data_IF_489264515631
#
_entry.id   IF_489264515631
#
_cell.length_a   1.000
_cell.length_b   1.000
_cell.length_c   1.000
_cell.angle_alpha   90.00
_cell.angle_beta   90.00
_cell.angle_gamma   90.00
#
_symmetry.space_group_name_H-M   'P 1'
#
loop_
_entity.id
_entity.type
_entity.pdbx_description
1 polymer ?
#
# COMPACT_ATOMS: atom_id res chain seq x y z
N UNK A 1 -8.26 18.96 -1.66
CA UNK A 1 -8.47 17.80 -1.64
C UNK A 1 -10.00 17.91 -2.71
N UNK A 2 -10.90 18.79 -1.27
CA UNK A 2 -12.07 18.57 -1.78
C UNK A 2 -12.11 19.02 -3.39
N UNK A 3 -11.18 20.10 -3.83
CA UNK A 3 -11.60 20.56 -5.43
C UNK A 3 -11.03 19.61 -6.46
N UNK A 4 -10.55 18.53 -6.11
CA UNK A 4 -9.76 17.93 -7.18
C UNK A 4 -11.14 16.62 -7.42
N UNK A 5 -11.93 16.20 -6.30
CA UNK A 5 -12.61 15.13 -6.39
C UNK A 5 -14.18 15.85 -6.98
N UNK A 6 -14.57 17.28 -6.70
CA UNK A 6 -16.20 17.89 -6.95
C UNK A 6 -16.38 17.89 -8.61
N UNK A 7 -17.36 17.08 -9.02
CA UNK A 7 -17.66 17.10 -10.56
C UNK A 7 -17.67 18.36 -11.01
N UNK A 8 -17.82 19.41 -10.62
CA UNK A 8 -17.66 20.97 -10.47
C UNK A 8 -16.63 21.73 -11.01
N UNK A 9 -15.21 20.88 -10.53
CA UNK A 9 -13.49 21.76 -10.46
C UNK A 9 -13.05 20.74 -11.54
N UNK A 10 -13.84 19.86 -12.66
CA UNK A 10 -13.14 19.01 -13.30
C UNK A 10 -11.41 19.79 -13.91
N UNK A 11 -11.37 21.06 -13.83
CA UNK A 11 -10.87 21.68 -14.66
C UNK A 11 -9.44 21.35 -13.57
N UNK A 12 -9.17 21.59 -12.50
CA UNK A 12 -8.16 21.54 -11.81
C UNK A 12 -8.19 20.24 -11.80
N UNK A 13 -8.96 19.49 -11.53
CA UNK A 13 -8.27 17.92 -11.12
C UNK A 13 -8.04 17.71 -12.86
N UNK A 14 -7.80 18.08 -13.95
CA UNK A 14 -7.40 17.68 -15.09
C UNK A 14 -5.70 18.22 -15.12
N UNK A 15 -5.54 19.02 -14.36
CA UNK A 15 -4.77 19.69 -14.06
C UNK A 15 -3.51 18.99 -13.43
N UNK A 16 -4.45 18.59 -12.25
CA UNK A 16 -3.47 17.92 -11.48
C UNK A 16 -3.05 16.52 -12.21
N UNK A 17 -4.04 15.80 -12.56
CA UNK A 17 -3.58 14.91 -13.41
C UNK A 17 -2.70 15.29 -14.76
N UNK A 18 -2.57 16.34 -15.38
CA UNK A 18 -1.57 16.15 -16.56
C UNK A 18 -0.30 16.77 -15.74
N UNK A 19 -0.09 16.89 -14.72
CA UNK A 19 1.49 17.21 -14.03
C UNK A 19 1.71 15.58 -13.49
N UNK A 20 0.82 14.67 -13.23
CA UNK A 20 1.21 13.85 -13.38
C UNK A 20 1.67 12.68 -14.35
N UNK A 21 1.11 13.13 -15.53
CA UNK A 21 1.40 12.62 -17.08
C UNK A 21 2.96 13.02 -17.42
N UNK A 22 3.87 12.95 -16.98
CA UNK A 22 5.42 14.06 -17.24
C UNK A 22 5.79 12.84 -18.93
N UNK A 23 5.87 11.84 -18.63
CA UNK A 23 6.24 10.66 -19.92
C UNK A 23 5.51 10.58 -20.86
N UNK A 24 3.62 12.09 -20.99
CA UNK A 24 2.96 11.86 -21.94
C UNK A 24 3.47 13.04 -22.67
N UNK A 25 3.65 14.60 -21.82
CA UNK A 25 3.95 15.83 -21.63
C UNK A 25 6.05 15.80 -22.92
N UNK A 26 6.18 14.92 -22.81
CA UNK A 26 7.88 15.28 -23.10
C UNK A 26 8.49 15.70 -21.72
N UNK A 27 8.94 17.22 -22.69
CA UNK A 27 10.09 18.14 -22.04
C UNK A 27 9.44 19.39 -22.18
N UNK A 28 8.25 19.51 -22.61
CA UNK A 28 7.00 20.55 -22.31
C UNK A 28 6.78 21.26 -20.77
N UNK A 29 8.01 22.05 -20.26
CA UNK A 29 7.86 22.47 -18.99
C UNK A 29 6.77 23.68 -17.99
N UNK A 30 6.50 23.81 -19.15
CA UNK A 30 5.35 24.78 -19.36
C UNK A 30 4.00 24.77 -18.19
N UNK A 31 3.92 23.63 -18.41
CA UNK A 31 2.64 23.27 -17.38
C UNK A 31 3.05 23.12 -15.70
N UNK A 32 4.26 22.81 -15.38
CA UNK A 32 4.92 22.88 -14.29
C UNK A 32 5.28 24.43 -13.85
N UNK A 33 5.66 25.07 -14.85
CA UNK A 33 5.61 26.71 -14.50
C UNK A 33 4.22 27.26 -14.34
N UNK A 34 3.00 26.97 -14.44
CA UNK A 34 2.17 27.70 -14.57
C UNK A 34 1.50 26.89 -13.16
N UNK A 35 1.57 25.86 -12.76
CA UNK A 35 1.44 25.26 -11.61
C UNK A 35 2.07 25.70 -10.63
N UNK A 36 3.11 26.27 -10.87
CA UNK A 36 4.18 26.90 -9.50
C UNK A 36 3.78 28.19 -9.42
N UNK A 37 3.05 29.27 -10.25
CA UNK A 37 2.38 30.40 -10.55
C UNK A 37 1.55 30.50 -9.55
N UNK A 38 0.43 29.43 -10.03
CA UNK A 38 -1.00 28.82 -9.26
C UNK A 38 -0.46 29.45 -7.80
N UNK A 39 0.27 28.13 -7.60
CA UNK A 39 0.61 27.62 -5.73
C UNK A 39 0.86 28.89 -5.27
N UNK A 40 1.74 29.33 -6.18
CA UNK A 40 2.18 31.17 -5.34
C UNK A 40 0.96 31.93 -5.01
N UNK A 41 0.15 31.72 -6.07
CA UNK A 41 -0.97 33.07 -6.12
C UNK A 41 -1.81 32.39 -4.74
N UNK A 42 -1.76 31.05 -4.62
CA UNK A 42 -2.69 30.23 -3.64
C UNK A 42 -2.45 30.61 -2.35
N UNK A 43 -0.82 30.49 -1.84
CA UNK A 43 -0.01 31.01 -0.42
C UNK A 43 0.01 32.41 -0.45
N UNK A 44 -0.47 33.24 -1.24
CA UNK A 44 -0.71 34.71 -1.27
C UNK A 44 -1.86 34.94 -0.06
N UNK A 45 -3.07 34.43 -1.21
CA UNK A 45 -4.09 34.39 -0.88
C UNK A 45 -4.23 34.20 0.65
N UNK A 46 -3.55 32.85 1.09
CA UNK A 46 -3.57 32.38 2.15
C UNK A 46 -3.05 33.20 2.98
N UNK A 47 -2.41 34.38 2.98
CA UNK A 47 -1.19 34.98 3.82
C UNK A 47 -0.50 34.22 4.08
N UNK A 48 0.07 33.22 4.01
CA UNK A 48 1.71 31.87 3.87
C UNK A 48 2.55 32.54 2.88
N UNK A 49 2.36 33.41 2.41
CA UNK A 49 3.67 33.37 1.23
C UNK A 49 5.64 33.12 1.47
N UNK A 50 5.34 33.62 2.43
CA UNK A 50 6.81 33.79 3.52
C UNK A 50 6.67 32.14 4.17
N UNK A 51 6.09 31.35 3.89
CA UNK A 51 6.52 30.15 4.64
C UNK A 51 6.94 29.72 3.89
N UNK A 52 8.00 28.15 4.30
CA UNK A 52 8.31 27.22 3.33
C UNK A 52 6.93 26.60 2.89
N UNK A 53 7.21 26.14 1.32
CA UNK A 53 5.58 24.73 1.32
C UNK A 53 6.83 23.37 1.60
N UNK A 54 5.90 22.44 2.75
CA UNK A 54 5.98 21.29 2.50
C UNK A 54 5.76 20.62 1.06
N UNK A 55 6.45 19.77 0.84
CA UNK A 55 6.03 18.38 0.00
C UNK A 55 6.71 17.45 0.37
N UNK A 56 5.69 16.22 -0.29
CA UNK A 56 6.53 14.76 0.66
C UNK A 56 7.29 13.55 -1.04
N UNK A 57 6.10 14.30 -2.24
CA UNK A 57 6.53 13.65 -3.49
C UNK A 57 6.26 14.70 -4.50
N UNK A 58 7.14 15.38 -5.16
CA UNK A 58 7.06 15.63 -6.57
C UNK A 58 8.70 15.49 -7.28
N UNK A 59 8.02 15.72 -8.62
CA UNK A 59 8.78 15.01 -9.75
C UNK A 59 10.22 16.33 -9.73
N UNK A 60 11.24 16.40 -9.86
CA UNK A 60 12.70 17.13 -10.26
C UNK A 60 11.84 18.57 -11.00
N UNK A 61 11.35 18.81 -12.14
CA UNK A 61 10.78 19.69 -12.65
C UNK A 61 9.56 20.39 -11.74
N UNK A 62 9.08 20.23 -11.39
CA UNK A 62 7.98 20.86 -10.58
C UNK A 62 9.09 21.30 -9.33
N UNK A 63 9.78 20.95 -8.99
CA UNK A 63 10.66 21.55 -7.72
C UNK A 63 11.58 22.57 -8.46
N UNK A 64 11.51 22.43 -9.06
CA UNK A 64 12.38 23.25 -10.24
C UNK A 64 11.73 24.51 -10.70
N UNK A 65 10.05 24.04 -10.87
CA UNK A 65 9.37 25.49 -11.13
C UNK A 65 9.09 26.42 -9.57
N UNK A 66 9.24 25.69 -8.60
CA UNK A 66 8.94 26.15 -7.26
C UNK A 66 9.65 26.84 -6.83
N UNK A 67 10.70 26.82 -6.84
CA UNK A 67 12.03 27.15 -6.37
C UNK A 67 12.41 28.31 -7.37
N UNK A 68 11.64 28.44 -8.56
CA UNK A 68 12.34 29.34 -9.57
C UNK A 68 11.28 30.68 -9.15
N UNK A 69 10.13 30.41 -8.83
CA UNK A 69 9.24 31.36 -8.60
C UNK A 69 9.20 31.91 -6.87
N UNK A 70 10.44 31.52 -6.59
CA UNK A 70 10.39 32.13 -5.20
C UNK A 70 10.35 31.26 -3.79
N UNK A 71 9.78 30.18 -4.11
CA UNK A 71 9.10 29.15 -3.07
C UNK A 71 9.73 28.63 -2.41
N UNK A 72 10.33 28.65 -0.99
CA UNK A 72 11.38 27.83 -0.43
C UNK A 72 10.61 26.51 -0.04
N UNK A 73 10.98 25.35 -0.07
CA UNK A 73 10.16 24.04 -0.29
C UNK A 73 11.07 22.87 0.60
N UNK A 74 10.32 22.45 1.26
CA UNK A 74 11.00 21.43 2.69
C UNK A 74 10.31 20.01 2.44
N UNK A 75 11.06 19.25 2.76
CA UNK A 75 10.20 17.84 3.20
C UNK A 75 9.22 18.25 3.91
N UNK A 76 7.73 17.51 3.53
CA UNK A 76 6.74 17.36 4.59
C UNK A 76 6.00 16.05 4.44
N UNK A 77 6.72 15.05 4.16
CA UNK A 77 6.79 14.08 4.63
C UNK A 77 6.30 13.69 5.93
N UNK A 78 6.85 14.15 7.02
CA UNK A 78 6.87 13.56 8.51
C UNK A 78 5.44 14.29 9.05
N UNK A 79 5.55 16.00 8.55
CA UNK A 79 4.11 16.54 8.99
C UNK A 79 3.05 15.30 8.06
N UNK A 80 2.68 15.01 7.19
CA UNK A 80 1.59 14.41 6.08
C UNK A 80 1.47 13.35 6.94
N UNK A 81 2.55 12.54 7.68
CA UNK A 81 2.31 11.16 8.48
C UNK A 81 1.82 11.38 9.66
N UNK A 82 2.22 12.63 10.42
CA UNK A 82 1.55 12.72 11.99
C UNK A 82 0.15 13.39 11.50
N UNK A 83 -0.18 13.80 10.31
CA UNK A 83 -1.62 14.31 10.07
C UNK A 83 -2.32 13.36 9.83
N UNK A 84 -2.10 11.87 9.41
CA UNK A 84 -3.14 10.69 9.39
C UNK A 84 -2.67 9.86 10.02
N UNK A 85 -1.82 10.27 11.19
CA UNK A 85 -1.72 9.28 11.99
C UNK A 85 -2.68 8.52 13.29
N UNK A 86 -3.35 9.66 13.78
CA UNK A 86 -4.78 9.21 14.29
C UNK A 86 -6.37 9.84 13.29
N UNK A 87 -6.69 8.28 13.30
CA UNK A 87 -7.96 8.16 12.43
C UNK A 87 -9.08 8.87 13.51
N UNK A 88 -9.80 9.34 12.63
CA UNK A 88 -11.42 9.49 13.18
C UNK A 88 -12.52 7.96 12.60
N UNK A 89 -13.95 8.20 13.43
CA UNK A 89 -14.67 7.55 13.10
C UNK A 89 -15.29 6.85 11.96
N UNK A 90 -15.31 8.28 11.16
CA UNK A 90 -15.44 7.77 9.30
C UNK A 90 -14.15 7.02 8.55
N UNK A 91 -12.91 7.97 8.74
CA UNK A 91 -11.81 7.16 8.64
C UNK A 91 -11.82 5.50 8.68
N UNK A 92 -12.17 5.53 10.32
CA UNK A 92 -12.00 3.84 10.76
C UNK A 92 -13.23 3.11 9.83
N UNK A 93 -13.75 3.71 9.23
CA UNK A 93 -15.07 3.21 9.18
C UNK A 93 -14.75 2.41 7.55
N UNK A 94 -13.81 3.80 6.75
CA UNK A 94 -13.74 3.47 5.45
C UNK A 94 -12.89 2.71 5.39
N UNK A 95 -11.60 2.26 6.05
CA UNK A 95 -10.84 1.24 6.61
C UNK A 95 -11.53 -0.11 6.40
N UNK A 96 -12.22 -0.12 7.72
CA UNK A 96 -13.27 -1.29 7.84
C UNK A 96 -14.00 -1.86 6.65
N UNK A 97 -14.49 -1.13 5.74
CA UNK A 97 -15.19 -1.32 4.01
C UNK A 97 -14.04 -1.61 3.00
N UNK A 98 -12.63 -1.25 3.40
CA UNK A 98 -11.55 -1.39 2.26
C UNK A 98 -11.23 -3.06 2.63
N UNK A 99 -11.29 -3.04 3.72
CA UNK A 99 -10.68 -4.57 4.53
C UNK A 99 -11.41 -5.84 4.36
N UNK A 100 -12.86 -5.44 4.07
CA UNK A 100 -13.77 -6.41 3.73
C UNK A 100 -14.05 -7.07 2.89
N UNK A 101 -13.71 -6.02 2.09
CA UNK A 101 -13.63 -5.87 0.05
C UNK A 101 -12.51 -7.00 0.01
N UNK A 102 -11.63 -6.99 0.56
CA UNK A 102 -10.20 -7.57 0.57
C UNK A 102 -10.32 -9.26 1.02
N UNK A 103 -11.21 -9.13 1.93
CA UNK A 103 -11.72 -10.68 2.60
C UNK A 103 -12.70 -11.44 1.34
N UNK A 104 -13.64 -10.63 1.15
CA UNK A 104 -14.48 -11.07 -0.20
C UNK A 104 -13.38 -11.38 -0.91
N UNK A 105 -12.58 -11.18 -1.35
CA UNK A 105 -11.54 -11.26 -2.51
C UNK A 105 -10.63 -12.69 -2.25
N UNK A 106 -10.64 -13.06 -1.17
CA UNK A 106 -9.76 -14.08 -0.75
C UNK A 106 -10.24 -14.93 -0.14
N UNK A 107 -11.59 -14.92 -0.33
CA UNK A 107 -12.81 -16.11 -0.21
C UNK A 107 -12.75 -17.03 -1.91
N UNK A 108 -12.90 -15.73 -2.73
CA UNK A 108 -12.76 -15.95 -4.18
C UNK A 108 -11.22 -16.93 -4.95
N UNK A 109 -10.65 -16.61 -3.95
CA UNK A 109 -8.80 -17.35 -4.15
C UNK A 109 -8.68 -18.17 -3.68
N UNK A 110 -9.77 -18.36 -2.24
CA UNK A 110 -9.96 -19.78 -1.96
C UNK A 110 -10.78 -20.71 -2.77
N UNK A 111 -11.83 -20.29 -3.41
CA UNK A 111 -12.37 -21.21 -3.95
C UNK A 111 -11.57 -21.80 -5.56
N UNK A 112 -10.85 -20.68 -6.17
CA UNK A 112 -10.45 -20.48 -7.29
C UNK A 112 -9.03 -21.51 -7.30
N UNK A 113 -7.95 -21.19 -6.38
CA UNK A 113 -6.89 -21.96 -5.54
C UNK A 113 -6.54 -23.62 -5.82
N UNK A 114 -6.01 -23.72 -7.42
CA UNK A 114 -6.26 -25.28 -7.45
C UNK A 114 -4.72 -25.77 -8.32
N UNK A 115 -4.42 -26.76 -8.27
CA UNK A 115 -3.17 -27.00 -8.95
C UNK A 115 -3.37 -27.14 -10.31
N UNK A 116 -2.46 -25.96 -11.19
CA UNK A 116 -2.40 -26.10 -12.51
C UNK A 116 -3.03 -24.64 -13.20
N UNK A 117 -3.50 -23.49 -12.01
CA UNK A 117 -3.55 -21.71 -12.11
C UNK A 117 -2.25 -21.58 -12.16
N UNK A 118 -2.26 -20.14 -12.90
CA UNK A 118 -1.09 -19.50 -12.34
C UNK A 118 -1.10 -18.23 -11.74
N UNK A 119 -0.22 -17.90 -10.58
CA UNK A 119 -0.39 -16.77 -10.24
C UNK A 119 -0.31 -15.58 -10.23
N UNK A 120 -0.12 -15.57 -12.09
CA UNK A 120 -0.87 -14.10 -12.64
C UNK A 120 -2.41 -14.08 -13.13
N UNK A 121 -3.07 -15.61 -12.63
CA UNK A 121 -4.26 -15.82 -12.95
C UNK A 121 -5.10 -15.36 -11.51
N UNK A 122 -4.74 -15.75 -10.68
CA UNK A 122 -5.38 -15.23 -9.29
C UNK A 122 -5.62 -13.96 -8.90
N UNK A 123 -3.94 -13.02 -9.44
CA UNK A 123 -3.95 -11.57 -9.73
C UNK A 123 -4.72 -10.83 -10.65
N UNK A 124 -5.44 -11.81 -11.64
CA UNK A 124 -6.21 -10.87 -12.44
C UNK A 124 -7.90 -11.32 -11.89
N UNK A 125 -7.67 -12.52 -11.33
CA UNK A 125 -9.28 -12.25 -10.35
C UNK A 125 -9.53 -11.38 -9.29
N UNK A 126 -8.34 -11.62 -8.51
CA UNK A 126 -8.57 -10.55 -7.33
C UNK A 126 -8.37 -9.02 -7.69
N UNK A 127 -8.12 -8.74 -9.25
CA UNK A 127 -7.56 -7.08 -9.00
C UNK A 127 -8.97 -6.87 -10.14
N UNK A 128 -10.18 -7.88 -10.52
CA UNK A 128 -11.46 -8.04 -11.40
C UNK A 128 -12.78 -7.50 -10.03
N UNK A 129 -12.13 -8.49 -9.20
CA UNK A 129 -13.58 -8.10 -8.15
C UNK A 129 -13.41 -7.00 -7.06
N UNK A 130 -11.68 -6.43 -7.20
CA UNK A 130 -11.70 -5.67 -6.36
C UNK A 130 -12.61 -3.98 -7.27
N UNK A 131 -12.48 -4.13 -8.51
CA UNK A 131 -13.22 -2.95 -9.40
C UNK A 131 -14.60 -3.32 -9.42
N UNK A 132 -14.98 -4.11 -9.60
CA UNK A 132 -16.33 -4.74 -9.61
C UNK A 132 -16.96 -4.38 -8.16
N UNK A 133 -16.18 -4.38 -6.67
CA UNK A 133 -16.84 -3.88 -5.58
C UNK A 133 -16.80 -2.74 -5.29
N UNK A 134 -16.01 -1.73 -6.49
CA UNK A 134 -15.85 -0.05 -6.30
C UNK A 134 -14.53 0.34 -5.46
N UNK A 135 -13.68 -0.49 -6.14
CA UNK A 135 -12.37 -0.32 -5.54
C UNK A 135 -11.82 0.75 -6.66
N UNK A 136 -11.27 2.86 -5.86
CA UNK A 136 -10.74 3.31 -6.67
C UNK A 136 -9.07 2.69 -7.50
N UNK A 137 -8.70 2.21 -6.83
CA UNK A 137 -7.07 1.57 -7.34
C UNK A 137 -6.66 0.11 -6.84
N UNK A 138 -6.48 -0.61 -7.45
CA UNK A 138 -5.61 -1.77 -7.04
C UNK A 138 -3.84 -1.66 -7.88
N UNK A 139 -3.38 -1.10 -5.94
CA UNK A 139 -1.96 -0.66 -6.64
C UNK A 139 -1.32 -1.69 -6.44
N UNK A 140 -0.91 -2.89 -5.73
CA UNK A 140 -0.39 -4.20 -5.91
C UNK A 140 -1.65 -5.19 -5.53
N UNK A 141 -1.26 -6.76 -5.88
CA UNK A 141 -1.37 -8.09 -5.94
C UNK A 141 -0.40 -8.88 -6.37
N UNK A 142 0.54 -8.88 -4.38
CA UNK A 142 1.81 -10.06 -5.11
C UNK A 142 1.03 -11.52 -4.93
N UNK A 143 1.12 -12.43 -5.55
CA UNK A 143 0.76 -14.00 -5.94
C UNK A 143 2.07 -14.53 -6.11
N UNK A 144 2.37 -15.49 -5.04
CA UNK A 144 3.69 -15.79 -4.46
C UNK A 144 2.92 -17.70 -3.98
N UNK A 145 3.77 -18.35 -5.21
CA UNK A 145 3.67 -20.10 -4.36
C UNK A 145 5.14 -20.74 -4.62
N UNK A 146 4.93 -21.80 -3.81
CA UNK A 146 6.01 -23.03 -3.79
C UNK A 146 7.29 -22.34 -3.38
N UNK A 147 8.31 -22.84 -3.99
CA UNK A 147 9.95 -22.51 -3.74
C UNK A 147 10.12 -20.95 -3.53
N UNK A 148 9.11 -20.18 -4.73
CA UNK A 148 9.34 -18.25 -4.06
C UNK A 148 9.12 -17.92 -3.21
N UNK A 149 7.97 -18.60 -2.15
CA UNK A 149 8.00 -18.14 -0.67
C UNK A 149 8.88 -17.60 -0.19
N UNK A 150 9.96 -18.12 -0.32
CA UNK A 150 11.06 -17.88 0.34
C UNK A 150 12.58 -17.80 -0.48
N UNK A 151 13.22 -16.46 -0.51
CA UNK A 151 12.34 -15.17 0.30
C UNK A 151 11.33 -14.90 -0.31
N UNK A 152 10.64 -13.93 0.33
CA UNK A 152 9.69 -12.95 0.09
C UNK A 152 9.78 -12.19 -0.76
N UNK A 153 9.39 -12.31 -2.30
CA UNK A 153 9.53 -11.58 -3.10
C UNK A 153 8.15 -10.44 -3.15
N UNK A 154 8.37 -9.33 -3.90
CA UNK A 154 6.53 -8.39 -4.16
C UNK A 154 6.12 -8.57 -5.24
N UNK A 155 6.11 -9.70 -5.88
CA UNK A 155 5.54 -9.55 -7.60
C UNK A 155 4.58 -10.79 -7.59
N UNK A 156 4.17 -11.18 -9.03
CA UNK A 156 4.17 -12.42 -9.35
C UNK A 156 4.45 -12.90 -10.63
N UNK A 157 4.49 -14.26 -10.94
CA UNK A 157 5.07 -15.24 -12.51
C UNK A 157 3.82 -15.65 -13.16
N UNK A 158 4.35 -16.18 -14.45
CA UNK A 158 3.40 -17.00 -14.80
C UNK A 158 3.17 -18.52 -14.44
N UNK A 159 3.76 -18.95 -13.24
CA UNK A 159 4.40 -20.20 -12.73
C UNK A 159 3.10 -20.57 -12.20
N UNK A 160 3.25 -21.98 -12.90
CA UNK A 160 2.09 -22.78 -12.37
C UNK A 160 1.65 -23.70 -10.99
N UNK A 161 0.84 -22.93 -10.44
CA UNK A 161 0.67 -23.98 -8.81
C UNK A 161 0.68 -24.97 -9.34
N UNK A 162 1.26 -25.66 -7.76
CA UNK A 162 1.19 -27.24 -7.96
C UNK A 162 1.07 -27.96 -6.89
N UNK A 163 0.57 -28.86 -6.53
CA UNK A 163 0.22 -29.60 -5.27
C UNK A 163 1.00 -29.51 -4.42
N UNK A 164 0.60 -29.64 -3.16
CA UNK A 164 1.62 -28.90 -1.94
C UNK A 164 1.97 -28.08 -1.90
N UNK A 165 2.31 -26.75 -2.62
CA UNK A 165 3.10 -25.55 -2.64
C UNK A 165 1.86 -24.97 -1.50
N UNK A 166 2.84 -24.09 -0.73
CA UNK A 166 2.48 -22.91 0.25
C UNK A 166 2.19 -21.44 -0.92
N UNK A 167 1.02 -20.90 -1.40
CA UNK A 167 0.56 -19.81 -1.67
C UNK A 167 0.40 -18.74 -0.85
N UNK A 168 1.11 -17.87 -0.61
CA UNK A 168 0.29 -16.46 0.23
C UNK A 168 0.39 -15.09 -0.73
N UNK A 169 -0.80 -14.37 -0.71
CA UNK A 169 -1.06 -13.49 -1.49
C UNK A 169 -1.04 -12.21 -0.58
N UNK A 170 -0.63 -10.62 -0.97
CA UNK A 170 -0.68 -9.75 -0.14
C UNK A 170 -1.52 -8.85 -1.69
N UNK A 171 -2.60 -8.31 -0.91
CA UNK A 171 -3.25 -7.18 -1.54
C UNK A 171 -3.14 -6.03 -0.94
N UNK A 172 -2.93 -5.09 -1.75
CA UNK A 172 -3.15 -3.47 -1.79
C UNK A 172 -4.23 -2.71 -2.81
N UNK A 173 -5.11 -2.35 -1.95
CA UNK A 173 -5.77 -1.28 -2.69
C UNK A 173 -6.41 -0.36 -1.48
N UNK A 174 -7.21 0.87 -2.56
CA UNK A 174 -7.65 1.92 -1.85
C UNK A 174 -9.10 1.74 -1.99
N UNK A 175 -9.89 2.21 -1.01
CA UNK A 175 -11.52 2.56 -1.43
C UNK A 175 -11.65 3.70 -0.59
N UNK A 176 -12.08 4.59 -1.46
CA UNK A 176 -12.55 6.20 -1.24
C UNK A 176 -11.37 7.17 -0.39
N UNK A 177 -10.27 6.55 -1.31
CA UNK A 177 -8.59 7.07 -0.69
C UNK A 177 -7.95 6.47 0.68
N UNK A 178 -8.99 5.95 1.16
CA UNK A 178 -7.92 4.80 2.24
C UNK A 178 -7.62 3.04 1.91
N UNK A 179 -6.38 2.73 2.14
CA UNK A 179 -5.59 1.85 1.80
C UNK A 179 -5.25 1.35 2.95
N UNK A 180 -5.88 -0.21 2.04
CA UNK A 180 -5.41 -1.90 3.07
C UNK A 180 -4.34 -2.45 2.45
N UNK A 181 -3.86 -2.87 3.30
CA UNK A 181 -2.65 -4.09 3.14
C UNK A 181 -2.44 -5.20 4.07
N UNK A 182 -3.06 -6.80 3.87
CA UNK A 182 -2.40 -7.53 4.54
C UNK A 182 -2.53 -9.00 3.66
N UNK A 183 -1.76 -9.30 4.19
CA UNK A 183 -1.40 -11.12 3.48
C UNK A 183 -2.32 -11.90 3.88
N UNK A 184 -2.77 -13.34 3.04
CA UNK A 184 -3.14 -14.45 3.30
C UNK A 184 -2.51 -15.90 2.45
N UNK A 185 -2.60 -16.82 3.60
CA UNK A 185 -1.35 -18.01 3.00
C UNK A 185 -2.48 -19.30 3.41
N UNK A 186 -2.19 -20.13 1.97
CA UNK A 186 -2.82 -21.27 1.51
C UNK A 186 -2.21 -22.32 1.07
N UNK A 187 -2.59 -23.64 1.50
CA UNK A 187 -1.65 -25.03 0.83
C UNK A 187 -2.96 -25.77 -0.02
N UNK A 188 -1.82 -25.56 -1.62
CA UNK A 188 -2.90 -25.84 -2.17
C UNK A 188 -2.60 -27.31 -2.46
N UNK A 189 -3.98 -28.46 -2.43
CA UNK A 189 -4.30 -29.84 -1.37
C UNK A 189 -3.96 -29.66 0.40
N UNK A 190 -3.06 -31.12 -0.22
CA UNK A 190 -2.54 -31.51 1.76
C UNK A 190 -1.62 -30.51 2.46
N UNK A 191 -1.91 -29.72 3.27
CA UNK A 191 -0.48 -28.92 4.22
C UNK A 191 -0.03 -30.31 5.07
N UNK A 192 1.42 -30.37 4.87
CA UNK A 192 2.43 -31.21 5.86
C UNK A 192 2.52 -30.73 6.86
N UNK A 193 2.80 -31.59 8.08
CA UNK A 193 2.72 -31.10 9.44
C UNK A 193 3.54 -30.15 9.93
N UNK A 194 4.82 -29.94 9.14
CA UNK A 194 5.52 -29.14 9.71
C UNK A 194 5.21 -27.64 9.05
N UNK A 195 4.47 -27.41 7.78
CA UNK A 195 3.59 -26.21 7.50
C UNK A 195 2.42 -26.07 8.40
N UNK A 196 1.75 -26.60 8.68
CA UNK A 196 0.35 -26.49 9.85
C UNK A 196 1.39 -26.13 11.16
N UNK A 197 2.69 -26.59 11.68
CA UNK A 197 3.36 -25.87 12.52
C UNK A 197 3.40 -24.68 12.97
N UNK A 198 4.23 -24.71 11.80
CA UNK A 198 4.53 -23.46 10.88
C UNK A 198 3.98 -22.00 11.01
N UNK A 199 2.36 -22.21 10.01
CA UNK A 199 1.19 -21.36 10.20
C UNK A 199 0.69 -21.35 11.70
N UNK A 200 0.61 -22.15 12.87
CA UNK A 200 -0.05 -21.88 14.04
C UNK A 200 0.75 -21.55 15.01
N UNK A 201 2.11 -21.35 14.51
CA UNK A 201 3.16 -20.75 15.25
C UNK A 201 2.69 -19.12 15.08
N UNK A 202 2.86 -19.27 13.67
CA UNK A 202 2.89 -17.65 13.44
C UNK A 202 1.75 -17.11 13.43
N UNK A 203 0.63 -17.83 13.78
CA UNK A 203 -0.57 -17.25 14.42
C UNK A 203 -0.56 -17.02 15.87
N UNK A 204 -0.17 -17.60 16.28
CA UNK A 204 0.00 -17.74 17.61
C UNK A 204 0.57 -15.79 18.16
N UNK A 205 1.49 -15.95 17.23
CA UNK A 205 2.42 -14.81 17.60
C UNK A 205 1.65 -13.41 17.12
N UNK A 206 1.15 -13.68 16.09
CA UNK A 206 0.02 -12.80 15.76
C UNK A 206 -0.83 -12.10 16.41
N UNK A 207 -1.65 -13.21 17.42
CA UNK A 207 -2.52 -13.11 18.17
C UNK A 207 -2.27 -12.41 19.02
N UNK A 208 -0.94 -12.45 19.68
CA UNK A 208 -0.21 -12.28 21.32
C UNK A 208 0.19 -10.67 20.42
N UNK A 209 0.58 -10.61 19.66
CA UNK A 209 0.88 -8.74 19.23
C UNK A 209 -0.46 -8.22 19.17
N UNK A 210 -1.99 -8.84 18.83
CA UNK A 210 -2.53 -8.13 18.56
C UNK A 210 -3.18 -7.47 20.13
N UNK A 211 -3.23 -8.24 20.85
CA UNK A 211 -3.52 -8.32 22.18
C UNK A 211 -2.57 -7.51 23.13
N UNK A 212 -1.30 -7.06 22.38
CA UNK A 212 -0.33 -5.88 23.17
C UNK A 212 -1.25 -4.43 22.45
N UNK A 213 -1.97 -4.38 21.51
CA UNK A 213 -1.65 -3.12 20.59
C UNK A 213 -3.03 -2.60 21.36
N UNK A 214 -2.65 -1.47 23.07
CA UNK A 214 -3.21 -1.05 23.28
C UNK A 214 -2.92 0.35 23.44
N UNK A 215 -3.35 1.49 23.86
CA UNK A 215 -3.15 2.86 24.13
C UNK A 215 -2.06 2.65 25.11
N UNK A 216 -0.60 3.53 24.93
CA UNK A 216 0.46 3.66 25.88
C UNK A 216 1.13 2.39 25.60
N UNK A 217 0.93 1.40 24.94
CA UNK A 217 1.73 0.44 24.63
C UNK A 217 3.04 0.89 23.43
N UNK A 218 3.96 0.95 23.39
CA UNK A 218 5.35 1.38 22.75
C UNK A 218 5.10 -0.09 21.74
N UNK A 219 6.01 0.67 20.25
CA UNK A 219 6.38 -0.35 19.76
C UNK A 219 7.19 -1.37 19.92
N UNK A 220 8.52 -1.21 20.34
CA UNK A 220 9.37 -1.75 21.05
C UNK A 220 8.94 -2.81 21.64
N UNK A 221 8.20 -2.71 22.90
CA UNK A 221 7.67 -3.32 23.59
C UNK A 221 6.61 -4.60 22.78
N UNK A 222 6.15 -4.05 21.58
CA UNK A 222 5.31 -5.26 20.99
C UNK A 222 6.39 -5.93 19.86
N UNK A 223 7.46 -5.82 19.58
CA UNK A 223 8.61 -5.97 18.97
C UNK A 223 9.17 -7.12 19.55
N UNK A 224 9.70 -6.54 21.02
CA UNK A 224 10.31 -7.56 21.92
C UNK A 224 9.60 -8.68 22.39
N UNK A 225 8.50 -8.89 22.22
CA UNK A 225 7.49 -10.03 22.52
C UNK A 225 7.20 -11.34 21.41
N UNK A 226 8.04 -10.78 20.17
CA UNK A 226 8.14 -11.62 18.84
C UNK A 226 9.35 -12.73 19.66
N UNK A 227 9.71 -13.87 18.79
CA UNK A 227 10.84 -14.81 18.77
C UNK A 227 12.54 -13.73 17.56
N UNK A 228 12.93 -14.09 18.59
CA UNK A 228 14.09 -13.99 17.72
C UNK A 228 14.38 -14.85 16.94
N UNK A 229 15.05 -14.33 15.82
CA UNK A 229 15.42 -15.61 14.72
C UNK A 229 16.04 -16.52 14.85
N UNK A 230 17.37 -16.61 15.99
CA UNK A 230 18.04 -17.58 16.49
C UNK A 230 16.81 -18.49 17.52
N UNK A 231 16.28 -17.99 17.98
CA UNK A 231 15.12 -19.22 18.28
C UNK A 231 14.54 -19.98 18.02
N UNK A 232 13.98 -19.29 16.75
CA UNK A 232 13.54 -20.67 15.54
C UNK A 232 14.42 -20.89 14.39
N UNK A 233 15.73 -20.65 14.55
CA UNK A 233 16.71 -21.39 13.78
C UNK A 233 16.81 -21.00 12.29
N UNK A 234 17.10 -19.17 12.29
CA UNK A 234 17.59 -18.51 11.26
C UNK A 234 18.61 -17.63 11.86
N UNK A 235 19.63 -17.33 10.92
CA UNK A 235 20.73 -16.55 11.47
C UNK A 235 21.11 -15.25 11.29
N UNK A 236 19.82 -14.61 10.89
CA UNK A 236 19.64 -13.40 11.27
C UNK A 236 18.04 -13.04 10.91
N UNK A 237 17.79 -11.66 11.34
CA UNK A 237 16.63 -11.00 11.40
C UNK A 237 15.78 -11.07 9.95
N UNK A 238 17.00 -10.62 9.04
CA UNK A 238 16.57 -10.54 7.59
C UNK A 238 16.41 -11.81 7.34
N UNK A 239 16.78 -12.91 7.72
CA UNK A 239 16.37 -13.96 7.09
C UNK A 239 15.19 -14.77 7.91
N UNK A 240 14.97 -14.31 8.80
CA UNK A 240 13.67 -14.87 9.42
C UNK A 240 12.91 -14.12 8.68
N UNK A 241 12.53 -12.37 8.89
CA UNK A 241 11.48 -12.11 8.74
C UNK A 241 11.26 -11.44 6.91
N UNK A 242 12.50 -11.33 6.41
CA UNK A 242 12.84 -10.61 5.18
C UNK A 242 12.36 -9.47 5.25
N UNK A 243 13.32 -8.84 6.22
CA UNK A 243 13.36 -7.22 6.42
C UNK A 243 14.99 -6.85 6.03
#
# INVERSE_FOLDING_TARGET
HHKLYAPWLAQDHCRAGLLGMRGAVGSDLTLFRDAAKEIKSILKAEGVANMPLGVDVVEPPMLFALQKEGIEVRDGQQTMLQAREVKNVDELTLLNMASAMVDGVYQDIAEALKPGIQESQIVALATKRLYEMGSDCVEAINSISGERCSPHPHNFTDRLIRPGDQAFFDIIHSYMGYRTCYYRTFNVGRATPAQRTAYRKAREWMDRTIDLLKPGVTTDRIARSLPKAGDIGFASEMEAFGL
#
